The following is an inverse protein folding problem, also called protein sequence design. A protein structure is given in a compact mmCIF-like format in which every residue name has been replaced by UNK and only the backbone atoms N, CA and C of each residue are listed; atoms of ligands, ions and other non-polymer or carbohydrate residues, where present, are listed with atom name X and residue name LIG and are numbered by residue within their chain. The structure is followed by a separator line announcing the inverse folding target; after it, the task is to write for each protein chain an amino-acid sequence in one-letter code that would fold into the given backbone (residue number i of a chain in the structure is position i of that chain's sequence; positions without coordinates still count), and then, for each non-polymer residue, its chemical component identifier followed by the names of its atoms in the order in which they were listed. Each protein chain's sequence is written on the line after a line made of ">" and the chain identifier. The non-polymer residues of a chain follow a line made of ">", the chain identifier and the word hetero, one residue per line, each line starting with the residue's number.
data_IF_432460849904
#
_entry.id   IF_432460849904
#
_cell.length_a   1.000
_cell.length_b   1.000
_cell.length_c   1.000
_cell.angle_alpha   90.00
_cell.angle_beta   90.00
_cell.angle_gamma   90.00
#
_symmetry.space_group_name_H-M   'P 1'
#
loop_
_entity.id
_entity.type
_entity.pdbx_description
1 polymer ?
#
# COMPACT_ATOMS: atom_id res chain seq x y z
N UNK A 1 2.94 58.80 -6.62
CA UNK A 1 3.80 57.31 -6.56
C UNK A 1 3.94 56.98 -5.11
N UNK A 2 2.77 55.60 -4.78
CA UNK A 2 2.66 54.96 -3.74
C UNK A 2 4.60 55.16 -2.82
N UNK A 3 4.12 54.90 -1.74
CA UNK A 3 5.86 54.97 -1.05
C UNK A 3 5.52 53.30 -1.01
N UNK A 4 7.08 52.96 -1.31
CA UNK A 4 7.80 51.68 -0.89
C UNK A 4 7.49 51.29 0.20
N UNK A 5 7.94 51.91 1.45
CA UNK A 5 7.00 51.81 2.50
C UNK A 5 5.52 51.63 2.80
N UNK A 6 4.83 51.88 2.29
CA UNK A 6 3.35 51.28 1.63
C UNK A 6 3.20 49.54 0.87
N UNK A 7 3.90 49.85 0.25
CA UNK A 7 3.81 48.64 -0.90
C UNK A 7 4.10 47.14 0.58
N UNK A 8 5.78 47.58 0.85
CA UNK A 8 6.17 46.78 2.16
C UNK A 8 4.89 46.46 3.29
N UNK A 9 4.79 47.08 3.27
CA UNK A 9 3.62 46.81 4.99
C UNK A 9 2.55 46.07 4.03
N UNK A 10 1.68 46.43 2.66
CA UNK A 10 1.17 45.98 2.48
C UNK A 10 1.42 44.77 2.02
N UNK A 11 1.97 43.88 1.39
CA UNK A 11 2.89 43.20 1.37
C UNK A 11 2.58 42.17 2.87
N UNK A 12 3.82 42.64 3.54
CA UNK A 12 3.59 41.97 4.89
C UNK A 12 2.31 41.63 5.93
N UNK A 13 1.92 42.43 5.47
CA UNK A 13 -0.06 41.88 6.43
C UNK A 13 -0.28 40.88 5.45
N UNK A 14 -0.52 41.15 3.96
CA UNK A 14 -1.15 39.99 3.08
C UNK A 14 -0.23 38.63 3.49
N UNK A 15 1.03 38.42 3.47
CA UNK A 15 1.68 37.43 3.95
C UNK A 15 1.34 36.83 5.17
N UNK A 16 1.35 37.65 6.05
CA UNK A 16 0.96 36.97 7.49
C UNK A 16 -0.86 36.80 7.54
N UNK A 17 -1.66 37.47 6.58
CA UNK A 17 -3.20 36.86 6.77
C UNK A 17 -2.75 35.78 5.93
N UNK A 18 -2.36 35.63 4.92
CA UNK A 18 -2.86 34.47 3.93
C UNK A 18 -2.10 33.28 4.73
N UNK A 19 -0.55 33.33 5.31
CA UNK A 19 -0.45 32.27 6.37
C UNK A 19 -1.07 31.36 7.63
N UNK A 20 -1.73 33.00 8.47
CA UNK A 20 -2.98 32.22 9.60
C UNK A 20 -3.95 31.91 8.90
N UNK A 21 -4.31 32.06 7.94
CA UNK A 21 -5.43 31.21 7.05
C UNK A 21 -4.98 29.87 6.71
N UNK A 22 -4.01 29.35 6.12
CA UNK A 22 -3.61 28.36 5.54
C UNK A 22 -3.06 27.21 6.49
N UNK A 23 -2.22 27.97 7.60
CA UNK A 23 -2.05 27.72 9.04
C UNK A 23 -3.40 26.74 9.63
N UNK A 24 -4.40 27.91 9.92
CA UNK A 24 -5.53 27.02 10.44
C UNK A 24 -6.09 26.30 9.84
N UNK A 25 -6.57 26.13 8.68
CA UNK A 25 -6.80 25.19 7.54
C UNK A 25 -6.61 24.20 7.73
N UNK A 26 -5.20 23.75 7.63
CA UNK A 26 -4.09 23.04 7.37
C UNK A 26 -4.41 22.25 9.00
N UNK A 27 -4.46 23.01 9.78
CA UNK A 27 -4.50 22.37 11.18
C UNK A 27 -5.83 21.38 11.55
N UNK A 28 -7.01 22.09 11.18
CA UNK A 28 -8.22 21.81 11.08
C UNK A 28 -8.66 20.77 10.39
N UNK A 29 -8.25 20.60 8.90
CA UNK A 29 -8.32 19.55 8.44
C UNK A 29 -7.50 18.53 8.62
N UNK A 30 -6.17 18.38 9.01
CA UNK A 30 -5.43 17.68 9.32
C UNK A 30 -6.18 16.19 9.86
N UNK A 31 -6.63 15.86 10.66
CA UNK A 31 -7.38 15.44 11.55
C UNK A 31 -8.59 14.40 10.25
N UNK A 32 -9.06 15.37 9.70
CA UNK A 32 -9.75 14.82 8.52
C UNK A 32 -8.67 13.32 7.20
N UNK A 33 -8.35 14.35 7.01
CA UNK A 33 -6.96 13.72 5.83
C UNK A 33 -6.25 12.35 7.22
N UNK A 34 -5.81 12.59 7.94
CA UNK A 34 -5.00 11.62 8.36
C UNK A 34 -6.09 10.13 9.13
N UNK A 35 -7.61 10.34 8.86
CA UNK A 35 -8.80 9.14 9.07
C UNK A 35 -9.02 8.94 7.38
N UNK A 36 -9.14 9.91 6.73
CA UNK A 36 -9.19 9.57 4.92
C UNK A 36 -7.97 8.43 4.75
N UNK A 37 -6.57 9.05 4.98
CA UNK A 37 -5.71 8.11 4.53
C UNK A 37 -5.35 6.81 5.10
N UNK A 38 -5.85 6.71 6.19
CA UNK A 38 -6.26 5.11 6.94
C UNK A 38 -6.83 4.42 6.55
N UNK A 39 -8.05 5.23 6.05
CA UNK A 39 -9.08 4.37 5.54
C UNK A 39 -8.79 4.01 3.91
N UNK A 40 -7.99 4.71 3.58
CA UNK A 40 -7.29 4.31 2.00
C UNK A 40 -6.68 3.27 2.20
N UNK A 41 -5.42 3.14 3.11
CA UNK A 41 -4.39 2.17 3.33
C UNK A 41 -5.25 1.08 3.89
N UNK A 42 -6.36 0.73 4.65
CA UNK A 42 -6.99 -0.35 5.41
C UNK A 42 -7.64 -0.84 3.80
N UNK A 43 -8.54 -0.05 2.68
CA UNK A 43 -8.52 -0.55 1.50
C UNK A 43 -8.47 -1.33 0.69
N UNK A 44 -6.59 -0.18 0.45
CA UNK A 44 -5.62 -1.09 -0.24
C UNK A 44 -4.99 -2.39 0.39
N UNK A 45 -5.17 -2.76 1.51
CA UNK A 45 -5.01 -3.80 2.55
C UNK A 45 -5.87 -4.95 1.62
N UNK A 46 -7.38 -4.67 1.91
CA UNK A 46 -8.39 -5.29 1.72
C UNK A 46 -8.54 -5.73 0.36
N UNK A 47 -8.13 -5.16 -1.02
CA UNK A 47 -8.07 -5.02 -2.14
C UNK A 47 -7.26 -5.69 -2.46
N UNK A 48 -6.08 -6.76 -1.79
CA UNK A 48 -5.48 -8.08 -2.39
C UNK A 48 -6.18 -9.25 -1.61
N UNK A 49 -7.20 -9.27 -0.77
CA UNK A 49 -8.25 -10.25 -0.32
C UNK A 49 -9.69 -10.20 -0.88
N UNK A 50 -9.83 -8.94 -2.14
CA UNK A 50 -11.13 -9.39 -2.43
C UNK A 50 -12.35 -10.12 -2.63
N UNK A 51 -11.61 -11.02 -3.18
CA UNK A 51 -11.78 -12.87 -3.20
C UNK A 51 -13.31 -13.28 -1.89
N UNK A 52 -11.88 -12.97 -1.35
CA UNK A 52 -12.30 -13.86 0.13
C UNK A 52 -13.15 -13.17 0.78
N UNK A 53 -13.62 -11.29 0.45
CA UNK A 53 -14.75 -10.91 1.69
C UNK A 53 -15.80 -10.50 0.95
N UNK A 54 -15.74 -11.41 -0.33
CA UNK A 54 -17.77 -12.44 -0.80
C UNK A 54 -17.51 -11.53 -2.11
N UNK A 55 -18.92 -12.30 -2.97
CA UNK A 55 -19.34 -12.25 -3.90
C UNK A 55 -19.65 -11.01 -4.42
N UNK A 56 -18.48 -10.06 -5.40
CA UNK A 56 -18.63 -8.85 -6.23
C UNK A 56 -18.48 -7.77 -5.21
N UNK A 57 -18.20 -8.55 -3.75
CA UNK A 57 -17.05 -7.07 -3.10
C UNK A 57 -15.85 -6.33 -3.71
N UNK A 58 -16.40 -4.92 -3.63
CA UNK A 58 -15.13 -4.27 -4.12
C UNK A 58 -14.61 -3.43 -3.15
N UNK A 59 -13.03 -3.47 -2.82
CA UNK A 59 -12.69 -2.77 -1.16
C UNK A 59 -12.66 -1.42 -1.47
N UNK A 60 -12.45 -0.68 -2.89
CA UNK A 60 -12.50 0.39 -3.16
C UNK A 60 -14.24 1.37 -3.22
N UNK A 61 -15.00 0.35 -3.02
CA UNK A 61 -16.67 0.73 -2.81
C UNK A 61 -17.02 0.63 -1.53
N UNK A 62 -16.44 -0.01 -0.22
CA UNK A 62 -16.99 -0.43 0.96
C UNK A 62 -16.85 0.80 1.51
N UNK A 63 -18.06 1.22 2.25
CA UNK A 63 -18.05 2.44 3.37
C UNK A 63 -16.95 2.34 4.06
N UNK A 64 -16.51 3.39 4.48
CA UNK A 64 -15.82 3.70 6.08
C UNK A 64 -16.06 2.31 6.81
N UNK A 65 -17.36 2.84 7.57
CA UNK A 65 -17.27 2.08 8.91
C UNK A 65 -17.00 0.83 8.71
N UNK A 66 -17.79 -0.30 7.71
CA UNK A 66 -17.46 -1.74 6.78
C UNK A 66 -16.48 -1.90 7.22
N UNK A 67 -15.03 -0.95 6.35
CA UNK A 67 -13.67 -1.09 6.22
C UNK A 67 -13.19 -1.44 7.64
N UNK A 68 -13.17 -0.34 8.84
CA UNK A 68 -13.30 -0.50 9.77
C UNK A 68 -13.76 -1.43 10.71
N UNK A 69 -14.89 -1.85 10.39
CA UNK A 69 -15.68 -3.44 11.06
C UNK A 69 -14.61 -4.58 11.04
N UNK A 70 -14.31 -4.81 9.70
CA UNK A 70 -13.44 -6.03 9.38
C UNK A 70 -12.23 -5.72 9.61
N UNK A 71 -11.53 -4.76 9.30
CA UNK A 71 -9.88 -4.94 9.65
C UNK A 71 -9.95 -5.05 11.59
N UNK A 72 -10.96 -4.60 12.38
CA UNK A 72 -11.16 -4.75 14.16
C UNK A 72 -11.39 -5.91 14.04
N UNK A 73 -12.43 -6.65 13.37
CA UNK A 73 -13.32 -8.18 13.73
C UNK A 73 -11.75 -8.76 13.62
N UNK A 74 -11.80 -9.19 11.88
CA UNK A 74 -11.18 -10.36 11.37
C UNK A 74 -9.43 -9.79 10.43
N UNK A 75 -8.78 -9.02 11.03
CA UNK A 75 -7.39 -8.26 10.62
C UNK A 75 -6.61 -8.26 12.05
N UNK A 76 -5.72 -9.36 12.17
CA UNK A 76 -4.68 -9.76 12.85
C UNK A 76 -3.04 -8.79 12.47
N UNK A 77 -2.74 -7.63 13.32
CA UNK A 77 -1.43 -6.97 12.59
C UNK A 77 -0.61 -7.23 13.48
N UNK A 78 0.33 -7.37 12.30
CA UNK A 78 1.55 -8.02 13.35
C UNK A 78 2.61 -7.23 12.79
N UNK A 79 3.79 -6.88 13.20
CA UNK A 79 5.35 -6.44 12.66
C UNK A 79 6.33 -7.66 12.63
N UNK A 80 6.98 -7.73 12.13
CA UNK A 80 8.31 -8.87 11.53
C UNK A 80 9.33 -8.44 11.55
N UNK A 81 10.33 -8.37 12.16
CA UNK A 81 11.91 -8.50 11.89
C UNK A 81 12.23 -8.96 10.26
N UNK A 82 13.59 -8.38 9.59
CA UNK A 82 14.05 -9.46 8.91
C UNK A 82 14.06 -11.19 8.67
N UNK A 83 14.13 -11.46 9.43
CA UNK A 83 13.82 -12.86 10.14
C UNK A 83 12.63 -13.54 9.80
N UNK A 84 12.15 -12.78 9.87
CA UNK A 84 10.41 -13.25 9.81
C UNK A 84 9.98 -13.22 11.25
N UNK A 85 10.77 -13.00 12.36
CA UNK A 85 10.54 -13.29 14.05
C UNK A 85 9.60 -12.26 14.26
N UNK A 86 8.14 -12.01 15.06
CA UNK A 86 7.28 -10.68 15.56
C UNK A 86 8.02 -10.23 16.15
N UNK A 87 7.88 -8.77 16.31
CA UNK A 87 8.49 -7.56 17.07
C UNK A 87 7.42 -6.93 17.91
N UNK A 88 8.11 -7.02 18.88
CA UNK A 88 7.13 -6.06 20.33
C UNK A 88 6.67 -5.00 19.84
N UNK A 89 5.67 -5.10 20.19
CA UNK A 89 4.73 -3.67 20.11
C UNK A 89 5.66 -2.38 21.04
N UNK A 90 6.33 -2.44 22.26
CA UNK A 90 6.78 -1.12 22.82
C UNK A 90 8.26 -1.27 21.63
N UNK A 91 8.65 -2.15 20.60
CA UNK A 91 10.10 -2.27 20.30
C UNK A 91 9.61 -1.45 19.23
N UNK A 92 8.83 -1.54 18.21
CA UNK A 92 7.42 -0.75 17.11
C UNK A 92 7.11 0.21 17.88
N UNK A 93 7.04 0.68 18.74
CA UNK A 93 6.81 2.08 19.26
C UNK A 93 8.27 3.31 19.54
N UNK A 94 9.25 2.21 20.02
CA UNK A 94 10.08 2.44 20.07
C UNK A 94 10.90 3.36 18.82
N UNK A 95 11.08 2.40 17.53
CA UNK A 95 11.15 2.85 16.30
C UNK A 95 10.56 4.18 15.67
N UNK A 96 9.26 5.21 16.49
CA UNK A 96 8.38 5.93 16.23
C UNK A 96 7.17 5.42 15.42
N UNK A 97 6.64 4.46 15.42
CA UNK A 97 5.50 4.00 15.05
C UNK A 97 4.56 3.47 15.92
N UNK A 98 3.86 4.67 15.90
CA UNK A 98 2.52 4.75 16.74
C UNK A 98 1.79 3.89 16.71
N UNK A 99 1.57 3.48 18.26
CA UNK A 99 0.78 2.12 18.73
C UNK A 99 1.41 0.79 18.84
N UNK A 100 2.38 0.28 18.40
CA UNK A 100 3.30 -0.30 17.89
C UNK A 100 1.99 -1.35 16.68
N UNK A 101 1.02 -0.90 15.92
CA UNK A 101 0.29 -1.03 14.64
C UNK A 101 1.19 -1.46 13.67
N UNK A 102 1.25 -2.38 12.64
CA UNK A 102 1.24 -2.86 11.48
C UNK A 102 0.75 -1.72 10.46
N UNK A 103 -0.28 -1.14 10.30
CA UNK A 103 -0.80 -0.33 9.81
C UNK A 103 0.07 1.15 9.81
N UNK A 104 0.71 1.63 10.58
CA UNK A 104 1.54 2.72 11.13
C UNK A 104 3.11 2.56 10.46
N UNK A 105 3.41 1.14 10.21
CA UNK A 105 4.79 0.86 9.83
C UNK A 105 5.28 1.89 8.37
N UNK A 106 6.17 2.75 8.22
CA UNK A 106 6.17 3.45 7.01
C UNK A 106 7.38 2.80 6.20
N UNK A 107 6.81 1.68 5.12
CA UNK A 107 7.67 1.42 3.96
C UNK A 107 8.39 1.98 3.68
N UNK A 108 8.29 3.12 3.67
CA UNK A 108 9.26 4.21 2.60
C UNK A 108 10.41 4.73 3.45
N UNK A 109 10.28 4.76 4.96
CA UNK A 109 11.25 5.12 6.27
C UNK A 109 11.99 3.44 6.01
N UNK A 110 11.40 2.25 6.43
CA UNK A 110 12.09 1.17 6.19
C UNK A 110 12.82 0.63 4.95
N UNK A 111 12.40 0.60 4.09
CA UNK A 111 13.29 0.95 3.05
C UNK A 111 15.15 1.43 2.91
N UNK A 112 14.70 2.46 3.61
CA UNK A 112 16.32 3.56 3.63
C UNK A 112 16.84 2.72 4.44
N UNK A 113 16.47 1.97 5.47
CA UNK A 113 17.37 1.70 6.06
C UNK A 113 18.08 0.23 6.00
N UNK A 114 19.14 -0.07 6.18
CA UNK A 114 19.74 -1.86 6.20
C UNK A 114 18.71 -2.76 6.19
N UNK A 115 18.85 -3.81 5.43
CA UNK A 115 17.94 -5.03 5.63
C UNK A 115 17.93 -5.81 6.44
N UNK A 116 18.75 -5.43 7.71
CA UNK A 116 18.35 -6.54 8.69
C UNK A 116 18.04 -5.51 9.85
N UNK A 117 18.11 -4.65 9.58
CA UNK A 117 17.34 -3.88 10.81
C UNK A 117 15.74 -3.33 9.95
N UNK A 118 15.48 -3.77 8.93
CA UNK A 118 13.69 -3.60 8.66
C UNK A 118 13.24 -4.38 9.19
N UNK A 119 12.08 -3.51 9.30
CA UNK A 119 10.67 -4.10 9.41
C UNK A 119 9.37 -4.26 8.77
N UNK A 120 8.77 -5.34 9.21
CA UNK A 120 7.67 -5.26 7.64
C UNK A 120 6.54 -5.69 8.75
N UNK A 121 4.96 -5.18 7.87
CA UNK A 121 3.91 -5.20 8.41
C UNK A 121 3.85 -6.53 7.53
N UNK A 122 2.68 -6.89 8.53
CA UNK A 122 1.94 -8.41 8.13
C UNK A 122 0.65 -8.21 8.81
N UNK A 123 -0.44 -8.38 7.95
CA UNK A 123 -1.49 -8.66 8.05
C UNK A 123 -2.56 -10.16 8.12
N UNK A 124 -2.85 -10.43 9.32
CA UNK A 124 -3.35 -11.84 8.84
C UNK A 124 -5.21 -11.65 9.27
N UNK A 125 -5.57 -12.34 7.67
CA UNK A 125 -7.33 -12.50 7.51
C UNK A 125 -7.54 -13.56 8.18
N UNK A 126 -8.21 -13.92 9.09
CA UNK A 126 -9.29 -14.83 9.46
C UNK A 126 -10.47 -15.61 8.65
N UNK A 127 -10.21 -16.57 7.71
CA UNK A 127 -11.80 -16.20 6.81
C UNK A 127 -12.58 -17.98 7.43
N UNK A 128 -12.78 -17.93 8.26
CA UNK A 128 -13.54 -19.24 9.05
C UNK A 128 -12.85 -20.31 9.72
N UNK A 129 -11.00 -19.69 9.78
CA UNK A 129 -9.94 -20.44 10.22
C UNK A 129 -9.00 -20.98 8.98
N UNK A 130 -9.09 -20.51 8.17
CA UNK A 130 -8.58 -20.21 7.30
C UNK A 130 -7.67 -19.09 7.19
N UNK A 131 -6.10 -18.86 7.35
CA UNK A 131 -5.40 -17.54 7.73
C UNK A 131 -4.67 -17.44 6.09
N UNK A 132 -4.78 -15.91 5.77
CA UNK A 132 -4.44 -15.62 5.00
C UNK A 132 -3.63 -14.64 4.80
N UNK A 133 -2.49 -14.53 4.80
CA UNK A 133 -1.59 -13.21 5.16
C UNK A 133 -0.92 -12.48 4.04
N UNK A 134 -1.14 -10.76 4.70
CA UNK A 134 -1.00 -10.23 3.46
C UNK A 134 0.26 -9.28 3.53
N UNK A 135 1.10 -9.47 3.04
CA UNK A 135 2.30 -8.44 3.21
C UNK A 135 2.63 -7.33 2.71
N UNK A 136 2.78 -6.14 2.67
CA UNK A 136 3.53 -5.27 2.00
C UNK A 136 4.27 -5.22 1.61
N UNK A 137 4.96 -4.41 0.14
CA UNK A 137 5.86 -4.52 -0.53
C UNK A 137 5.91 -3.51 -1.04
N UNK A 138 7.16 -2.77 -1.42
CA UNK A 138 7.57 -1.26 -2.02
C UNK A 138 9.00 -1.39 -2.42
N UNK A 139 8.47 -0.61 -3.83
CA UNK A 139 9.87 -0.88 -4.66
C UNK A 139 10.22 0.69 -5.35
N UNK A 140 10.82 0.21 -6.28
CA UNK A 140 10.93 1.36 -7.50
C UNK A 140 10.23 1.31 -8.77
N UNK A 141 9.35 1.59 -9.66
CA UNK A 141 8.49 1.64 -10.76
C UNK A 141 9.93 2.08 -11.76
N UNK A 142 9.09 3.04 -13.07
CA UNK A 142 10.17 3.37 -14.08
C UNK A 142 10.22 4.79 -13.77
N UNK A 143 9.41 5.46 -13.18
CA UNK A 143 9.34 6.88 -12.40
C UNK A 143 9.64 7.25 -11.31
N UNK A 144 8.68 6.83 -11.03
CA UNK A 144 8.47 7.06 -8.97
C UNK A 144 8.37 5.58 -8.22
N UNK A 145 8.10 5.87 -7.21
CA UNK A 145 7.86 4.57 -6.54
C UNK A 145 6.72 3.67 -6.73
N UNK A 146 6.49 2.49 -6.78
CA UNK A 146 5.35 1.39 -6.73
C UNK A 146 5.24 1.01 -5.12
N UNK A 147 4.03 0.81 -4.93
CA UNK A 147 3.78 0.04 -3.64
C UNK A 147 2.52 -1.08 -3.78
N UNK A 148 2.23 -1.75 -3.10
CA UNK A 148 0.73 -2.74 -3.00
C UNK A 148 1.09 -3.62 -2.13
N UNK A 149 0.26 -4.71 -1.67
CA UNK A 149 0.20 -5.70 -0.90
C UNK A 149 -0.43 -6.75 -1.40
N UNK A 150 -0.05 -8.01 -1.35
CA UNK A 150 0.46 -9.34 -1.63
C UNK A 150 -0.48 -9.88 -0.59
N UNK A 151 -1.27 -10.98 -0.72
CA UNK A 151 -2.23 -11.63 0.29
C UNK A 151 -1.61 -13.09 -0.32
N UNK A 152 -1.27 -14.17 0.73
CA UNK A 152 -0.87 -15.02 0.45
C UNK A 152 -1.76 -16.60 1.87
N UNK A 153 -1.59 -17.50 0.90
CA UNK A 153 -2.08 -18.80 1.88
C UNK A 153 -1.36 -19.10 3.15
N UNK A 154 -1.87 -19.96 4.19
CA UNK A 154 -1.05 -20.49 4.74
C UNK A 154 0.50 -21.39 4.52
N UNK A 155 0.51 -21.71 2.93
CA UNK A 155 1.49 -22.24 2.71
C UNK A 155 2.92 -20.98 2.23
N UNK A 156 2.38 -19.58 2.36
CA UNK A 156 3.46 -18.88 2.69
C UNK A 156 4.02 -18.98 0.95
N UNK A 157 3.52 -19.51 -0.15
CA UNK A 157 3.74 -19.70 -1.59
C UNK A 157 2.63 -19.60 -2.41
N UNK A 158 1.58 -19.64 -1.88
CA UNK A 158 0.05 -19.35 -2.87
C UNK A 158 -0.35 -18.12 -2.98
N UNK A 159 -0.31 -17.19 -3.90
CA UNK A 159 -1.14 -15.99 -4.23
C UNK A 159 -2.69 -16.43 -4.01
N UNK A 160 -3.08 -15.63 -3.33
CA UNK A 160 -4.39 -15.35 -3.05
C UNK A 160 -4.94 -14.43 -3.89
N UNK A 161 -4.53 -12.95 -3.32
CA UNK A 161 -4.62 -11.56 -4.70
C UNK A 161 -3.23 -10.82 -4.27
N UNK A 162 -3.73 -9.38 -5.09
CA UNK A 162 -2.79 -8.70 -5.05
C UNK A 162 -3.23 -7.17 -5.17
N UNK A 163 -2.77 -6.25 -4.41
CA UNK A 163 -3.33 -4.52 -4.92
C UNK A 163 -2.44 -3.80 -5.06
N UNK A 164 -2.12 -2.49 -6.00
CA UNK A 164 -1.14 -1.99 -6.26
C UNK A 164 -1.70 -0.80 -6.14
N UNK A 165 -0.60 0.16 -6.17
CA UNK A 165 -0.29 1.64 -6.26
C UNK A 165 0.76 2.32 -6.95
N UNK A 166 0.51 3.18 -7.17
CA UNK A 166 1.87 4.40 -7.44
C UNK A 166 2.04 5.50 -7.53
N UNK A 167 3.28 6.11 -7.41
CA UNK A 167 2.98 8.06 -7.12
C UNK A 167 3.49 8.32 -8.40
N UNK A 168 3.36 8.16 -9.35
CA UNK A 168 3.89 9.03 -10.56
C UNK A 168 3.71 8.18 -12.00
N UNK A 169 3.48 7.00 -12.33
CA UNK A 169 3.84 6.35 -13.04
C UNK A 169 2.80 6.76 -13.94
N UNK A 170 3.00 6.66 -15.86
CA UNK A 170 2.28 6.79 -16.42
C UNK A 170 1.05 6.43 -16.66
N UNK A 171 -0.39 7.02 -16.94
CA UNK A 171 -1.12 6.77 -17.11
C UNK A 171 -1.26 5.89 -19.20
N UNK A 172 -1.79 5.02 -19.48
CA UNK A 172 -1.67 3.63 -20.10
C UNK A 172 -0.72 2.93 -20.51
N UNK A 173 0.58 3.45 -19.40
CA UNK A 173 1.78 2.60 -19.73
C UNK A 173 2.25 1.42 -17.86
N UNK A 174 2.62 2.24 -17.00
CA UNK A 174 3.54 1.95 -15.49
C UNK A 174 2.29 2.04 -15.11
N UNK A 175 1.30 3.06 -15.09
CA UNK A 175 -0.16 3.35 -13.45
C UNK A 175 -1.07 1.93 -14.23
N UNK A 176 -0.87 1.37 -15.08
CA UNK A 176 -1.63 -0.29 -15.56
C UNK A 176 -1.60 -1.41 -14.59
N UNK A 177 -0.63 -1.03 -13.57
CA UNK A 177 -0.52 -1.80 -11.99
C UNK A 177 -1.68 -1.54 -11.15
N UNK A 178 -2.00 -0.22 -11.33
CA UNK A 178 -3.53 0.34 -10.41
C UNK A 178 -4.66 0.41 -11.18
N UNK A 179 -4.91 0.97 -12.59
CA UNK A 179 -5.58 0.84 -13.02
C UNK A 179 -6.63 -0.20 -14.39
N UNK A 180 -6.19 -1.14 -13.91
CA UNK A 180 -6.32 -2.36 -15.28
C UNK A 180 -6.60 -2.85 -14.09
N UNK A 181 -7.67 -3.77 -13.76
CA UNK A 181 -7.77 -4.65 -12.99
C UNK A 181 -7.67 -6.43 -13.81
N UNK A 182 -7.25 -6.18 -14.60
CA UNK A 182 -7.40 -7.84 -15.41
C UNK A 182 -5.60 -7.97 -15.06
N UNK A 183 -4.68 -7.07 -14.50
CA UNK A 183 -3.50 -6.80 -13.90
C UNK A 183 -3.19 -7.73 -12.36
N UNK A 184 -3.93 -7.35 -11.76
CA UNK A 184 -4.29 -7.84 -10.27
C UNK A 184 -4.68 -9.39 -10.35
N UNK A 185 -5.65 -9.59 -11.14
CA UNK A 185 -6.34 -11.02 -11.26
C UNK A 185 -5.34 -11.95 -11.83
N UNK A 186 -4.02 -11.77 -12.66
CA UNK A 186 -3.17 -12.45 -13.03
C UNK A 186 -2.36 -13.28 -11.74
N UNK A 187 -2.40 -12.08 -10.52
CA UNK A 187 -1.10 -13.15 -9.43
C UNK A 187 -2.12 -14.31 -8.92
N UNK A 188 -3.58 -14.13 -8.56
CA UNK A 188 -4.16 -15.19 -8.50
C UNK A 188 -3.92 -16.25 -8.55
N UNK A 189 -3.89 -17.72 -7.62
CA UNK A 189 -3.28 -18.84 -7.72
C UNK A 189 -2.18 -19.38 -8.67
N UNK A 190 -1.21 -18.16 -8.34
CA UNK A 190 0.23 -18.12 -8.58
C UNK A 190 1.26 -18.43 -7.40
N UNK A 191 2.15 -19.24 -7.45
CA UNK A 191 3.13 -19.60 -6.91
C UNK A 191 4.46 -18.83 -6.61
N UNK A 192 4.78 -18.35 -5.36
CA UNK A 192 6.17 -17.80 -5.34
C UNK A 192 7.25 -18.47 -5.60
N UNK A 193 7.39 -19.87 -5.33
CA UNK A 193 8.46 -21.01 -5.90
C UNK A 193 8.00 -21.93 -6.98
N UNK A 194 9.12 -22.35 -7.23
CA UNK A 194 9.07 -23.31 -8.52
C UNK A 194 8.59 -24.82 -8.00
N UNK A 195 9.01 -25.81 -9.04
CA UNK A 195 8.47 -27.18 -8.77
C UNK A 195 9.42 -27.52 -7.62
N UNK A 196 11.10 -26.69 -7.44
CA UNK A 196 12.13 -27.18 -6.98
C UNK A 196 12.40 -26.86 -5.45
N UNK A 197 11.43 -26.11 -5.61
CA UNK A 197 11.08 -24.98 -4.11
C UNK A 197 12.15 -23.61 -3.69
N UNK A 198 12.60 -23.44 -5.31
CA UNK A 198 13.43 -22.16 -5.40
C UNK A 198 12.10 -21.42 -5.57
N UNK A 199 12.27 -19.83 -4.66
CA UNK A 199 12.00 -18.88 -5.04
C UNK A 199 12.63 -17.80 -6.17
N UNK A 200 11.29 -17.94 -6.88
CA UNK A 200 10.79 -17.12 -8.30
C UNK A 200 10.25 -15.89 -7.99
N UNK A 201 11.17 -14.79 -9.16
CA UNK A 201 10.37 -13.54 -9.02
C UNK A 201 9.10 -13.66 -9.90
N UNK A 202 8.39 -12.87 -9.62
CA UNK A 202 7.35 -12.47 -11.29
C UNK A 202 8.10 -11.70 -11.88
N UNK A 203 7.77 -12.05 -12.87
CA UNK A 203 8.04 -11.13 -14.44
C UNK A 203 6.95 -10.19 -14.83
N UNK A 204 6.63 -9.48 -15.09
CA UNK A 204 6.09 -8.72 -16.38
C UNK A 204 6.36 -9.13 -17.45
N UNK A 205 6.04 -9.20 -18.24
CA UNK A 205 5.69 -9.44 -19.88
C UNK A 205 4.89 -9.07 -20.72
N UNK A 206 5.05 -7.76 -21.78
CA UNK A 206 4.39 -7.39 -22.82
C UNK A 206 3.75 -8.52 -23.41
N UNK A 207 2.58 -9.06 -23.79
CA UNK A 207 2.20 -9.95 -25.07
C UNK A 207 2.63 -9.11 -26.62
N UNK A 208 3.48 -9.80 -27.29
CA UNK A 208 3.08 -9.31 -28.69
C UNK A 208 1.68 -9.53 -29.42
N UNK A 209 1.20 -8.74 -29.63
CA UNK A 209 0.26 -8.79 -29.46
C UNK A 209 -0.41 -9.76 -31.02
N UNK A 210 -0.90 -10.48 -31.38
CA UNK A 210 -1.51 -10.99 -32.38
C UNK A 210 -2.67 -10.15 -32.46
N UNK A 211 -3.02 -9.36 -32.64
CA UNK A 211 -3.99 -8.45 -32.71
C UNK A 211 -4.75 -7.60 -31.71
N UNK A 212 -4.91 -6.23 -31.71
CA UNK A 212 -5.26 -4.99 -31.29
C UNK A 212 -5.84 -4.90 -29.80
N UNK A 213 -5.08 -5.31 -28.91
CA UNK A 213 -4.87 -4.68 -27.58
C UNK A 213 -3.66 -5.38 -26.80
N UNK A 214 -2.99 -4.37 -25.90
CA UNK A 214 -1.83 -4.33 -25.16
C UNK A 214 -2.47 -5.66 -24.05
N UNK A 215 -2.19 -6.35 -24.25
CA UNK A 215 -2.02 -7.14 -22.46
C UNK A 215 -0.53 -7.74 -22.13
N UNK A 216 -0.58 -6.94 -20.58
CA UNK A 216 0.09 -7.33 -19.51
C UNK A 216 -0.08 -9.04 -19.14
N UNK A 217 1.09 -10.00 -19.47
CA UNK A 217 0.51 -10.96 -18.78
C UNK A 217 1.83 -11.05 -17.47
N UNK A 218 1.53 -11.61 -15.91
CA UNK A 218 2.69 -12.26 -15.31
C UNK A 218 2.97 -13.46 -15.25
N UNK A 219 4.11 -13.50 -15.24
CA UNK A 219 4.46 -14.80 -15.14
C UNK A 219 5.43 -15.20 -14.49
N UNK A 220 5.64 -16.07 -13.79
CA UNK A 220 6.61 -16.37 -12.57
C UNK A 220 7.99 -16.91 -13.58
N UNK A 221 8.71 -16.01 -13.47
CA UNK A 221 10.32 -16.42 -14.25
C UNK A 221 11.17 -17.74 -13.48
N UNK A 222 11.78 -18.35 -13.87
CA UNK A 222 12.31 -19.29 -13.87
C UNK A 222 13.88 -18.68 -14.11
N UNK A 223 14.58 -18.66 -13.18
CA UNK A 223 15.96 -17.83 -13.49
C UNK A 223 17.09 -19.33 -13.82
#
# INVERSE_FOLDING_TARGET
>A
MRSNTYVIRFVMIMTVVVALVLSLMATVLKPRHDRNEAIFNKKAILAAIETELGDNVKADKLPPDEVLSIFDDKIVQTVVDFNGVPVSVEDVEARGYKGGLAENVDMKKEKKKPAEERIFPVFTYDNNGEKIYIVSIRGNGLWDEIWGNIALKDDFATVVGASFDHQGETPGLGAEIKDNPSFKTQFAGKSLYDEEGKYTSVVVRKEEPETHSMRLMVYLARQ
#
